data_IF_537465057985
#
_entry.id   IF_537465057985
#
_cell.length_a   1.000
_cell.length_b   1.000
_cell.length_c   1.000
_cell.angle_alpha   90.00
_cell.angle_beta   90.00
_cell.angle_gamma   90.00
#
_symmetry.space_group_name_H-M   'P 1'
#
loop_
_entity.id
_entity.type
_entity.pdbx_description
1 polymer ?
#
# COMPACT_ATOMS: atom_id res chain seq x y z
N UNK A 1 -5.71 0.16 -10.28
CA UNK A 1 -5.21 0.89 -9.04
C UNK A 1 -5.34 0.33 -7.67
N UNK A 2 -3.67 -0.13 -7.40
CA UNK A 2 -3.84 -0.40 -5.85
C UNK A 2 -4.81 0.43 -4.90
N UNK A 3 -5.74 -0.20 -4.10
CA UNK A 3 -6.24 0.51 -2.60
C UNK A 3 -5.80 0.65 -1.50
N UNK A 4 -5.41 2.03 -1.41
CA UNK A 4 -4.65 1.92 0.10
C UNK A 4 -4.69 1.25 0.74
N UNK A 5 -4.19 0.25 2.45
CA UNK A 5 -4.29 -0.98 2.88
C UNK A 5 -4.77 0.04 4.16
N UNK A 6 -5.59 0.00 4.74
CA UNK A 6 -5.96 0.21 5.95
C UNK A 6 -5.06 -0.56 7.16
N UNK A 7 -4.62 0.40 8.41
CA UNK A 7 -4.18 -0.07 9.56
C UNK A 7 -4.55 -1.28 10.02
N UNK A 8 -4.02 -2.41 10.57
CA UNK A 8 -4.75 -3.21 11.44
C UNK A 8 -4.91 -2.83 12.91
N UNK A 9 -6.02 -3.44 13.23
CA UNK A 9 -6.77 -2.75 14.45
C UNK A 9 -5.88 -3.27 15.56
N UNK A 10 -5.88 -2.77 16.69
CA UNK A 10 -4.82 -3.14 18.01
C UNK A 10 -5.01 -4.89 18.50
N UNK A 11 -5.89 -5.15 18.14
CA UNK A 11 -6.59 -6.96 18.92
C UNK A 11 -5.79 -7.82 17.46
N UNK A 12 -5.50 -7.16 16.17
CA UNK A 12 -5.25 -7.98 15.07
C UNK A 12 -3.44 -8.59 15.31
N UNK A 13 -3.01 -7.08 16.40
CA UNK A 13 -1.15 -7.23 16.83
C UNK A 13 -1.06 -8.49 17.65
N UNK A 14 -1.13 -9.75 17.74
CA UNK A 14 -1.18 -10.65 18.63
C UNK A 14 0.10 -10.14 19.77
N UNK A 15 1.06 -9.44 19.94
CA UNK A 15 1.74 -9.01 20.54
C UNK A 15 2.84 -9.58 21.54
N UNK A 16 2.54 -10.88 20.99
CA UNK A 16 3.31 -12.15 21.51
C UNK A 16 4.20 -12.88 20.69
N UNK A 17 4.65 -12.37 19.77
CA UNK A 17 5.61 -12.59 18.80
C UNK A 17 4.70 -14.06 17.48
N UNK A 18 3.63 -13.39 16.69
CA UNK A 18 3.86 -14.23 15.77
C UNK A 18 4.58 -14.36 14.51
N UNK A 19 4.62 -15.47 13.95
CA UNK A 19 5.70 -15.67 13.03
C UNK A 19 5.87 -14.61 12.12
N UNK A 20 4.69 -13.56 11.52
CA UNK A 20 4.88 -12.41 10.69
C UNK A 20 3.75 -11.28 11.62
N UNK A 21 4.28 -10.57 11.51
CA UNK A 21 3.22 -9.08 12.16
C UNK A 21 2.27 -8.61 11.35
N UNK A 22 1.40 -8.25 11.82
CA UNK A 22 0.21 -7.57 11.14
C UNK A 22 0.77 -6.45 10.77
N UNK A 23 1.43 -5.60 11.17
CA UNK A 23 2.33 -4.27 10.80
C UNK A 23 3.41 -4.64 9.74
N UNK A 24 3.67 -5.64 9.71
CA UNK A 24 4.79 -5.92 8.14
C UNK A 24 4.26 -6.19 7.52
N UNK A 25 3.52 -6.73 7.18
CA UNK A 25 2.25 -7.19 5.79
C UNK A 25 1.45 -5.62 5.92
N UNK A 26 1.21 -4.65 6.64
CA UNK A 26 0.54 -3.29 6.62
C UNK A 26 1.95 -3.07 5.66
N UNK A 27 2.69 -2.53 6.24
CA UNK A 27 4.20 -1.72 5.73
C UNK A 27 4.42 -2.24 4.40
N UNK A 28 4.34 -3.89 4.09
CA UNK A 28 4.66 -4.58 2.48
C UNK A 28 3.92 -3.90 1.56
N UNK A 29 2.75 -3.94 2.24
CA UNK A 29 1.33 -3.41 0.86
C UNK A 29 0.72 -2.06 1.03
N UNK A 30 1.59 -1.28 2.15
CA UNK A 30 1.90 -0.06 1.90
C UNK A 30 2.65 0.93 0.80
N UNK A 31 3.95 0.12 1.16
CA UNK A 31 4.91 0.30 -0.04
C UNK A 31 4.41 0.40 -1.53
N UNK A 32 3.96 -1.16 -1.90
CA UNK A 32 3.77 -1.37 -2.86
C UNK A 32 2.46 -0.18 -3.52
N UNK A 33 1.50 0.26 -2.44
CA UNK A 33 0.55 1.31 -3.30
C UNK A 33 1.66 2.61 -3.06
N UNK A 34 2.01 2.97 -2.00
CA UNK A 34 3.21 4.06 -2.56
C UNK A 34 3.79 4.27 -3.50
N UNK A 35 4.35 3.28 -4.15
CA UNK A 35 5.25 2.69 -5.75
C UNK A 35 3.63 3.24 -6.80
N UNK A 36 2.88 2.29 -6.60
CA UNK A 36 1.57 2.37 -8.13
C UNK A 36 0.88 4.14 -7.80
N UNK A 37 0.85 4.41 -6.55
CA UNK A 37 0.65 5.79 -6.78
C UNK A 37 1.86 6.79 -7.44
N UNK A 38 2.95 6.79 -7.06
CA UNK A 38 4.01 7.28 -8.07
C UNK A 38 4.28 7.35 -8.56
N UNK A 39 4.08 5.95 -9.69
CA UNK A 39 4.38 5.58 -11.10
C UNK A 39 2.89 5.92 -11.78
N UNK A 40 2.10 5.88 -10.66
CA UNK A 40 0.53 7.08 -11.49
C UNK A 40 0.53 8.63 -11.27
N UNK A 41 0.72 9.06 -10.66
CA UNK A 41 1.51 10.44 -10.73
C UNK A 41 2.00 10.99 -11.52
N UNK A 42 3.27 10.04 -11.77
CA UNK A 42 4.03 10.23 -12.98
C UNK A 42 3.51 10.04 -14.30
N UNK A 43 2.51 9.40 -14.39
CA UNK A 43 1.76 9.08 -15.65
C UNK A 43 0.63 9.77 -15.75
N UNK A 44 0.47 10.22 -15.32
CA UNK A 44 -0.99 11.32 -14.92
C UNK A 44 -0.57 12.42 -16.12
N UNK A 45 0.76 12.85 -15.97
CA UNK A 45 1.38 13.82 -16.52
C UNK A 45 1.55 13.53 -18.36
N UNK A 46 1.39 12.16 -18.59
CA UNK A 46 2.13 11.67 -20.00
C UNK A 46 0.66 10.93 -20.52
N UNK A 47 -0.92 10.64 -20.09
CA UNK A 47 -1.34 10.39 -21.27
C UNK A 47 -2.00 11.57 -22.78
N UNK A 48 -1.27 11.78 -23.40
CA UNK A 48 -1.68 12.57 -24.84
C UNK A 48 -2.88 11.63 -25.09
N UNK A 49 -4.34 12.31 -25.07
CA UNK A 49 -5.38 11.80 -24.95
C UNK A 49 -5.78 12.36 -26.44
N UNK A 50 -4.49 11.86 -27.66
CA UNK A 50 -5.37 11.77 -28.71
C UNK A 50 -6.82 11.85 -29.03
N UNK A 51 -6.84 13.16 -29.60
CA UNK A 51 -8.62 13.44 -31.00
C UNK A 51 -9.06 14.66 -30.88
#
# INVERSE_FOLDING_TARGET
>A
MKEKPLPPGDYECCESGCDRCVWDIYREDLQEWEQQQKAQDSKAESQPVAQ
#
